data_IF_392471942891
#
_entry.id   IF_392471942891
#
_cell.length_a   1.000
_cell.length_b   1.000
_cell.length_c   1.000
_cell.angle_alpha   90.00
_cell.angle_beta   90.00
_cell.angle_gamma   90.00
#
_symmetry.space_group_name_H-M   'P 1'
#
loop_
_entity.id
_entity.type
_entity.pdbx_description
1 polymer ?
#
# COMPACT_ATOMS: atom_id res chain seq x y z
N UNK A 1 13.20 -0.94 -18.65
CA UNK A 1 12.76 -0.36 -17.40
C UNK A 1 13.40 -1.31 -16.02
N UNK A 2 14.05 -0.69 -15.45
CA UNK A 2 14.86 -1.43 -14.03
C UNK A 2 13.64 -1.41 -12.93
N UNK A 3 13.32 -2.52 -12.55
CA UNK A 3 12.16 -2.17 -11.04
C UNK A 3 12.81 -1.60 -10.23
N UNK A 4 12.28 -1.11 -9.16
CA UNK A 4 12.85 0.22 -8.47
C UNK A 4 13.50 -1.23 -7.22
N UNK A 5 13.55 -1.87 -6.76
CA UNK A 5 14.05 -3.42 -6.13
C UNK A 5 14.08 -4.31 -6.73
N UNK A 6 14.78 -5.09 -6.24
CA UNK A 6 14.90 -6.77 -6.42
C UNK A 6 13.58 -7.39 -6.00
N UNK A 7 13.11 -8.29 -7.49
CA UNK A 7 12.16 -8.97 -7.06
C UNK A 7 11.68 -9.57 -5.52
N UNK A 8 12.84 -10.16 -5.01
CA UNK A 8 12.69 -10.84 -3.83
C UNK A 8 11.58 -10.92 -2.90
N UNK A 9 11.91 -9.42 -2.70
CA UNK A 9 11.40 -8.12 -1.76
C UNK A 9 9.20 -7.83 -2.03
N UNK A 10 9.27 -8.03 -3.24
CA UNK A 10 8.08 -7.44 -4.17
C UNK A 10 6.94 -8.29 -2.72
N UNK A 11 7.19 -9.58 -2.38
CA UNK A 11 5.75 -10.46 -1.97
C UNK A 11 6.05 -9.55 -0.21
N UNK A 12 7.17 -9.38 0.27
CA UNK A 12 6.49 -8.15 1.88
C UNK A 12 6.23 -7.08 1.62
N UNK A 13 6.46 -6.49 0.60
CA UNK A 13 6.39 -4.83 0.21
C UNK A 13 4.74 -4.89 -0.16
N UNK A 14 4.25 -5.96 -0.57
CA UNK A 14 2.57 -5.90 -1.27
C UNK A 14 1.88 -6.45 0.07
N UNK A 15 2.51 -7.60 0.64
CA UNK A 15 1.85 -7.66 2.17
C UNK A 15 1.86 -6.13 3.16
N UNK A 16 3.21 -6.00 3.35
CA UNK A 16 2.92 -4.78 4.32
C UNK A 16 2.55 -3.75 3.71
N UNK A 17 2.33 -3.34 2.22
CA UNK A 17 1.47 -1.98 2.05
C UNK A 17 -0.14 -2.31 1.99
N UNK A 18 -0.27 -3.93 1.59
CA UNK A 18 -1.84 -4.74 1.71
C UNK A 18 -2.25 -4.06 3.12
N UNK A 19 -1.59 -4.68 3.92
CA UNK A 19 -1.52 -4.55 5.64
C UNK A 19 -1.73 -2.99 6.48
N UNK A 20 -1.15 -2.27 5.66
CA UNK A 20 -0.90 -1.36 6.17
C UNK A 20 -2.26 -0.55 5.74
N UNK A 21 -2.81 -0.28 4.38
CA UNK A 21 -4.27 0.67 3.81
C UNK A 21 -5.28 -0.77 4.80
N UNK A 22 -5.30 -1.82 4.73
CA UNK A 22 -6.82 -2.50 5.14
C UNK A 22 -6.75 -1.61 6.99
N UNK A 23 -4.87 -1.86 7.55
CA UNK A 23 -5.59 -1.25 8.82
C UNK A 23 -5.88 0.26 9.31
N UNK A 24 -5.35 1.08 8.25
CA UNK A 24 -5.72 2.16 7.89
C UNK A 24 -7.45 2.73 7.68
N UNK A 25 -8.04 1.57 6.45
CA UNK A 25 -8.98 1.97 5.86
C UNK A 25 -10.17 1.57 6.62
N UNK A 26 -9.95 0.00 6.91
CA UNK A 26 -11.41 -0.77 7.80
C UNK A 26 -10.87 -0.79 9.52
N UNK A 27 -9.69 -0.73 10.00
CA UNK A 27 -9.60 -0.76 11.36
C UNK A 27 -9.30 0.19 12.51
N UNK A 28 -9.24 1.30 11.24
CA UNK A 28 -8.98 2.78 11.75
C UNK A 28 -10.22 3.59 11.40
N UNK A 29 -11.00 3.12 10.35
CA UNK A 29 -11.82 4.45 9.96
C UNK A 29 -12.05 5.72 9.00
N UNK A 30 -10.42 5.50 8.54
CA UNK A 30 -10.50 6.58 7.56
C UNK A 30 -10.72 6.74 6.16
N UNK A 31 -10.76 7.29 5.70
CA UNK A 31 -11.13 7.41 3.91
C UNK A 31 -9.89 7.24 3.46
N UNK A 32 -10.36 6.70 2.07
CA UNK A 32 -9.15 6.62 0.93
C UNK A 32 -8.60 7.84 0.87
N UNK A 33 -8.88 9.25 0.84
CA UNK A 33 -8.41 10.27 1.01
C UNK A 33 -7.33 10.58 2.05
N UNK A 34 -7.60 10.41 3.33
CA UNK A 34 -7.29 10.53 4.16
C UNK A 34 -6.07 9.56 4.75
N UNK A 35 -6.07 8.40 4.24
CA UNK A 35 -4.94 7.03 4.34
C UNK A 35 -4.32 7.64 3.22
N UNK A 36 -4.77 7.79 1.91
CA UNK A 36 -3.48 8.73 1.16
C UNK A 36 -2.37 9.83 1.36
N UNK A 37 -3.07 10.41 2.38
CA UNK A 37 -2.50 11.40 2.48
C UNK A 37 -1.32 11.26 3.77
N UNK A 38 -2.27 10.90 4.97
CA UNK A 38 -1.11 10.17 6.29
C UNK A 38 0.22 9.28 5.47
N UNK A 39 -0.16 8.09 4.49
CA UNK A 39 0.79 7.61 3.72
C UNK A 39 1.95 8.31 3.34
N UNK A 40 1.77 9.22 2.03
CA UNK A 40 2.44 10.59 1.25
C UNK A 40 2.93 11.13 2.25
N UNK A 41 2.71 11.23 3.63
CA UNK A 41 3.30 12.50 3.93
C UNK A 41 4.08 11.68 5.04
N UNK A 42 4.40 10.83 5.17
CA UNK A 42 4.69 9.97 6.06
C UNK A 42 6.46 9.45 5.49
N UNK A 43 6.93 8.70 6.58
CA UNK A 43 8.68 8.40 6.07
C UNK A 43 8.30 6.83 4.95
N UNK A 44 7.10 6.60 5.31
CA UNK A 44 7.51 5.37 4.43
C UNK A 44 7.47 5.11 2.85
N UNK A 45 6.66 6.13 1.98
CA UNK A 45 7.07 5.70 0.48
C UNK A 45 8.48 6.32 0.38
N UNK A 46 9.23 7.55 0.74
CA UNK A 46 10.58 7.93 0.67
C UNK A 46 11.42 6.14 0.56
N UNK A 47 11.53 5.36 1.29
CA UNK A 47 12.31 4.38 2.28
C UNK A 47 12.06 3.45 1.69
N UNK A 48 10.57 2.80 0.65
CA UNK A 48 10.77 2.20 0.02
C UNK A 48 11.05 2.02 -1.14
N UNK A 49 10.85 4.11 -1.72
CA UNK A 49 11.31 4.24 -3.50
C UNK A 49 13.10 3.67 -3.30
N UNK A 50 13.62 4.35 -2.20
CA UNK A 50 15.12 4.14 -1.99
C UNK A 50 15.14 2.45 -1.74
N UNK A 51 14.60 1.65 -1.74
CA UNK A 51 15.31 0.33 -1.49
C UNK A 51 15.56 -0.11 -0.44
N UNK A 52 15.16 1.06 0.95
CA UNK A 52 15.88 0.65 2.06
C UNK A 52 15.19 -0.54 2.79
N UNK A 53 16.20 -1.97 3.29
CA UNK A 53 15.65 -3.11 3.04
C UNK A 53 15.22 -3.39 4.81
N UNK A 54 15.07 -2.10 5.63
CA UNK A 54 13.98 -2.30 6.56
C UNK A 54 12.90 -2.06 6.00
N UNK A 55 12.29 -1.11 5.47
CA UNK A 55 11.14 -1.10 4.73
C UNK A 55 10.39 -1.64 3.74
N UNK A 56 11.50 -2.43 3.15
CA UNK A 56 11.13 -3.95 1.95
C UNK A 56 10.36 -5.21 3.03
N UNK A 57 11.38 -5.62 4.13
CA UNK A 57 11.17 -6.89 4.54
C UNK A 57 10.98 -6.56 6.11
N UNK A 58 11.76 -5.38 6.68
CA UNK A 58 12.27 -5.39 8.05
C UNK A 58 10.65 -5.48 8.99
N UNK A 59 9.93 -4.25 8.74
CA UNK A 59 8.62 -3.29 8.87
C UNK A 59 7.84 -4.33 8.49
N UNK A 60 6.47 -4.89 9.86
CA UNK A 60 5.10 -5.37 9.35
C UNK A 60 3.98 -3.54 8.43
N UNK A 61 3.08 -4.05 7.94
CA UNK A 61 2.25 -3.08 8.14
C UNK A 61 1.66 -2.38 9.22
N UNK A 62 1.69 -3.11 10.19
CA UNK A 62 1.29 -2.07 11.72
C UNK A 62 2.60 -1.24 11.80
N UNK A 63 3.28 -1.65 11.71
CA UNK A 63 4.56 -0.67 12.24
C UNK A 63 4.35 0.30 11.34
N UNK A 64 4.24 0.45 9.96
CA UNK A 64 3.54 1.25 9.39
C UNK A 64 2.97 2.51 9.35
N UNK A 65 1.70 1.49 9.75
CA UNK A 65 0.88 2.35 10.69
C UNK A 65 1.20 3.95 11.99
N UNK A 66 1.95 3.04 12.62
CA UNK A 66 2.99 3.81 13.61
C UNK A 66 3.44 4.37 13.68
N UNK A 67 4.53 4.53 12.15
CA UNK A 67 5.83 5.40 11.79
C UNK A 67 4.50 6.61 11.51
N UNK A 68 3.51 6.13 10.56
CA UNK A 68 2.64 6.79 9.75
C UNK A 68 1.51 8.18 10.74
N UNK A 69 1.57 7.51 12.21
CA UNK A 69 0.86 8.12 12.97
C UNK A 69 1.44 8.22 14.19
N UNK A 70 2.86 8.74 14.59
CA UNK A 70 2.93 8.48 15.65
C UNK A 70 2.81 9.26 17.31
N UNK A 71 1.62 10.13 16.79
CA UNK A 71 1.38 10.78 18.10
C UNK A 71 -0.18 9.97 18.60
N UNK A 72 -0.48 8.79 17.53
CA UNK A 72 -1.89 7.81 18.08
C UNK A 72 -1.50 6.56 19.16
N UNK A 73 -1.94 5.82 19.86
CA UNK A 73 -1.67 4.54 20.30
C UNK A 73 -2.50 4.12 19.56
N UNK A 74 -1.75 3.22 18.86
CA UNK A 74 -2.72 1.45 18.39
C UNK A 74 -2.70 0.56 19.07
N UNK A 75 -1.71 0.56 19.83
CA UNK A 75 -1.80 -0.98 20.48
C UNK A 75 -3.07 -1.95 20.36
N UNK A 76 -3.82 -1.31 21.02
CA UNK A 76 -5.38 -1.63 21.19
C UNK A 76 -5.66 -1.88 20.05
N UNK A 77 -6.17 -1.66 18.73
CA UNK A 77 -6.58 -1.82 17.74
C UNK A 77 -5.63 -2.36 16.65
N UNK A 78 -4.23 -2.80 16.78
CA UNK A 78 -3.48 -3.51 16.59
C UNK A 78 -3.89 -5.14 17.15
N UNK A 79 -3.61 -4.84 18.40
CA UNK A 79 -4.12 -6.22 19.14
C UNK A 79 -5.89 -7.01 18.38
N UNK A 80 -6.66 -6.03 18.51
CA UNK A 80 -8.02 -6.08 18.12
C UNK A 80 -7.59 -6.82 16.63
N UNK A 81 -7.29 -6.40 15.47
CA UNK A 81 -6.61 -6.20 14.27
C UNK A 81 -6.08 -7.88 13.76
N UNK A 82 -5.38 -8.50 14.83
CA UNK A 82 -4.64 -9.75 15.16
C UNK A 82 -5.59 -10.35 16.12
N UNK A 83 -6.39 -10.44 16.04
CA UNK A 83 -7.39 -11.54 16.76
C UNK A 83 -8.91 -11.47 15.14
N UNK A 84 -8.90 -10.93 14.70
CA UNK A 84 -9.85 -10.62 13.57
C UNK A 84 -8.88 -12.02 12.31
N UNK A 85 -10.00 -12.86 11.90
CA UNK A 85 -9.44 -13.58 10.68
C UNK A 85 -8.81 -12.94 9.12
N UNK A 86 -8.40 -13.23 8.84
CA UNK A 86 -7.64 -12.26 7.76
C UNK A 86 -8.08 -12.62 6.06
N UNK A 87 -8.85 -11.75 5.92
CA UNK A 87 -9.78 -12.22 4.82
C UNK A 87 -9.23 -10.64 3.64
N UNK A 88 -8.39 -11.22 2.55
CA UNK A 88 -7.77 -9.80 1.61
C UNK A 88 -9.24 -9.21 0.67
N UNK A 89 -9.55 -8.17 1.38
CA UNK A 89 -10.33 -7.11 0.27
C UNK A 89 -9.91 -6.15 0.19
N UNK A 90 -10.94 -4.97 -0.94
CA UNK A 90 -10.34 -3.73 -1.65
C UNK A 90 -9.13 -2.91 -0.85
N UNK A 91 -9.39 -2.95 0.68
CA UNK A 91 -8.52 -2.38 1.03
C UNK A 91 -6.70 -2.98 1.34
N UNK A 92 -6.59 -4.31 2.02
CA UNK A 92 -5.80 -5.16 1.43
C UNK A 92 -5.00 -5.19 -0.38
N UNK A 93 -5.89 -5.08 -0.77
CA UNK A 93 -5.67 -5.44 -2.47
C UNK A 93 -5.06 -3.67 -2.92
N UNK A 94 -5.73 -2.92 -2.70
CA UNK A 94 -5.29 -1.50 -2.82
C UNK A 94 -3.72 -1.10 -2.60
N UNK A 95 -3.27 -1.80 -1.23
CA UNK A 95 -1.81 -1.69 -1.11
C UNK A 95 -0.99 -2.51 -2.13
N UNK A 96 -1.07 -3.65 -2.37
CA UNK A 96 -0.47 -4.77 -3.02
C UNK A 96 -0.56 -4.43 -4.67
N UNK A 97 -1.17 -3.91 -5.41
CA UNK A 97 -1.66 -3.07 -6.55
C UNK A 97 -0.67 -1.78 -6.78
N UNK A 98 -0.54 -1.00 -5.16
CA UNK A 98 -0.11 -0.17 -5.47
C UNK A 98 1.92 -0.16 -5.31
N UNK A 99 2.12 -1.32 -4.00
CA UNK A 99 4.02 -2.05 -4.34
C UNK A 99 3.91 -2.31 -5.94
N UNK A 100 2.71 -3.22 -6.60
CA UNK A 100 3.70 -3.72 -7.80
C UNK A 100 3.64 -2.81 -8.76
N UNK A 101 2.85 -1.27 -8.93
CA UNK A 101 2.91 -0.72 -9.83
C UNK A 101 4.27 0.21 -9.30
N UNK A 102 4.47 1.22 -8.25
CA UNK A 102 5.71 1.19 -7.78
C UNK A 102 6.86 0.49 -8.30
N UNK A 103 6.96 -0.86 -7.99
CA UNK A 103 8.33 -1.63 -8.12
C UNK A 103 8.46 -1.88 -9.56
N UNK A 104 7.62 -2.11 -10.72
CA UNK A 104 7.18 -2.54 -11.53
C UNK A 104 8.18 -1.18 -12.23
N UNK A 105 7.29 -0.29 -12.16
CA UNK A 105 7.65 1.30 -12.90
C UNK A 105 8.55 2.32 -12.49
N UNK A 106 9.17 1.77 -11.62
CA UNK A 106 10.11 2.72 -10.67
C UNK A 106 9.69 4.26 -10.74
N UNK A 107 8.56 4.36 -10.23
CA UNK A 107 8.14 5.64 -10.15
C UNK A 107 7.70 6.36 -8.90
N UNK A 108 7.71 7.25 -8.49
CA UNK A 108 7.17 7.57 -7.01
C UNK A 108 5.70 7.35 -6.94
N UNK A 109 5.25 6.53 -5.00
CA UNK A 109 4.10 6.44 -5.19
C UNK A 109 3.61 8.09 -5.40
N UNK A 110 3.72 8.91 -5.11
CA UNK A 110 3.14 9.97 -5.49
C UNK A 110 3.12 10.73 -6.75
N UNK A 111 3.46 10.40 -7.28
CA UNK A 111 3.11 10.32 -9.23
C UNK A 111 2.06 9.30 -9.66
N UNK A 112 2.08 8.33 -9.17
CA UNK A 112 0.91 7.25 -8.99
C UNK A 112 -0.44 8.10 -8.29
N UNK A 113 -0.33 8.23 -6.65
CA UNK A 113 -1.42 8.90 -6.14
C UNK A 113 -1.97 9.64 -6.41
N UNK A 114 -1.38 10.54 -7.13
CA UNK A 114 -1.56 12.03 -7.54
C UNK A 114 -2.90 11.85 -9.14
N UNK A 115 -2.34 10.84 -9.68
CA UNK A 115 -2.92 10.78 -11.08
C UNK A 115 -4.16 9.74 -10.91
N UNK A 116 -3.74 8.57 -10.09
CA UNK A 116 -4.72 7.22 -9.85
C UNK A 116 -4.88 7.37 -8.26
N UNK A 117 -5.75 8.17 -7.68
CA UNK A 117 -5.78 8.29 -6.43
C UNK A 117 -6.11 6.77 -5.89
N UNK A 118 -5.93 6.68 -4.44
CA UNK A 118 -6.30 4.91 -3.75
C UNK A 118 -7.69 5.03 -3.53
N UNK A 119 -8.69 5.73 -3.93
CA UNK A 119 -10.05 5.13 -4.18
C UNK A 119 -10.91 5.30 -5.49
N UNK A 120 -9.61 5.17 -6.49
CA UNK A 120 -9.89 4.62 -8.19
C UNK A 120 -9.52 3.08 -7.84
N UNK A 121 -8.33 2.93 -7.00
CA UNK A 121 -7.77 1.75 -7.02
C UNK A 121 -8.85 0.55 -6.51
N UNK A 122 -9.22 1.11 -5.12
CA UNK A 122 -10.23 0.32 -4.20
C UNK A 122 -11.54 -0.11 -5.17
N UNK A 123 -11.84 1.56 -6.02
CA UNK A 123 -13.34 1.13 -6.53
C UNK A 123 -12.78 0.27 -8.04
N UNK A 124 -11.84 -0.01 -8.55
CA UNK A 124 -11.17 -1.18 -9.50
C UNK A 124 -11.49 -2.82 -8.87
N UNK A 125 -11.23 -2.74 -7.43
CA UNK A 125 -11.38 -4.25 -6.83
C UNK A 125 -12.44 -5.23 -7.63
N UNK A 126 -13.55 -5.25 -7.73
CA UNK A 126 -14.85 -5.72 -8.35
C UNK A 126 -14.61 -6.67 -9.56
N UNK A 127 -13.90 -5.52 -10.38
CA UNK A 127 -13.30 -5.46 -11.73
C UNK A 127 -12.11 -6.52 -12.07
N UNK A 128 -11.24 -6.18 -10.74
CA UNK A 128 -9.69 -6.48 -11.30
C UNK A 128 -9.02 -7.28 -10.39
N UNK A 129 -9.57 -7.55 -9.26
CA UNK A 129 -8.95 -8.46 -8.03
C UNK A 129 -8.63 -9.95 -8.77
N UNK A 130 -9.59 -10.40 -9.06
CA UNK A 130 -9.21 -11.96 -9.86
C UNK A 130 -8.61 -11.86 -10.85
N UNK A 131 -8.04 -10.83 -11.63
CA UNK A 131 -7.20 -10.39 -12.34
C UNK A 131 -5.78 -10.29 -12.24
N UNK A 132 -4.66 -10.82 -12.99
CA UNK A 132 -3.65 -10.87 -12.77
C UNK A 132 -3.12 -9.29 -12.44
N UNK A 133 -2.39 -8.95 -12.12
CA UNK A 133 -2.34 -7.24 -11.13
C UNK A 133 -1.33 -6.36 -12.42
N UNK A 134 -0.67 -7.49 -13.38
CA UNK A 134 -0.28 -6.60 -14.37
C UNK A 134 -1.53 -6.09 -15.11
N UNK A 135 -2.74 -6.29 -14.90
CA UNK A 135 -3.70 -5.48 -16.23
C UNK A 135 -4.09 -4.27 -15.08
N UNK A 136 -4.41 -4.30 -13.92
CA UNK A 136 -4.61 -3.32 -13.00
C UNK A 136 -3.09 -2.23 -13.29
N UNK A 137 -1.92 -2.75 -12.89
CA UNK A 137 -0.77 -1.64 -13.58
C UNK A 137 -0.76 -1.05 -14.96
N UNK A 138 -1.51 -1.78 -15.65
CA UNK A 138 -1.62 -1.08 -17.21
C UNK A 138 -2.88 -0.07 -16.96
N UNK A 139 -3.74 -0.52 -16.59
CA UNK A 139 -4.71 0.36 -16.56
C UNK A 139 -4.05 1.76 -16.01
N UNK A 140 -3.71 1.29 -15.01
CA UNK A 140 -3.26 2.75 -13.78
C UNK A 140 -1.86 3.47 -14.75
N UNK A 141 -0.91 2.73 -15.43
CA UNK A 141 0.03 3.68 -16.33
C UNK A 141 -0.61 4.09 -17.69
N UNK A 142 -1.31 3.46 -18.16
CA UNK A 142 -2.19 4.39 -18.80
C UNK A 142 -2.76 5.85 -18.63
N UNK A 143 -3.36 6.06 -17.34
CA UNK A 143 -3.68 7.36 -17.14
C UNK A 143 -1.81 8.61 -16.50
N UNK A 144 -1.13 7.95 -16.34
CA UNK A 144 0.27 8.62 -15.90
C UNK A 144 1.15 8.59 -17.53
N UNK A 145 1.19 9.84 -17.54
CA UNK A 145 1.60 10.47 -18.25
C UNK A 145 2.81 11.37 -18.06
#
# INVERSE_FOLDING_TARGET
>A
MKYAYDEMYLPDVQKNLGFFFQFMLFSLGYSPKEAQDIFLNSIIPAQIEIANPDFLCGKSGFEFAMLALPKKNLTEKIEEALKEPFYPQAEYWSGFVLAYCQWKNNIPFNKILNTFPLENILNSYHLLHEADVTKTEQIIMEKIK
#
